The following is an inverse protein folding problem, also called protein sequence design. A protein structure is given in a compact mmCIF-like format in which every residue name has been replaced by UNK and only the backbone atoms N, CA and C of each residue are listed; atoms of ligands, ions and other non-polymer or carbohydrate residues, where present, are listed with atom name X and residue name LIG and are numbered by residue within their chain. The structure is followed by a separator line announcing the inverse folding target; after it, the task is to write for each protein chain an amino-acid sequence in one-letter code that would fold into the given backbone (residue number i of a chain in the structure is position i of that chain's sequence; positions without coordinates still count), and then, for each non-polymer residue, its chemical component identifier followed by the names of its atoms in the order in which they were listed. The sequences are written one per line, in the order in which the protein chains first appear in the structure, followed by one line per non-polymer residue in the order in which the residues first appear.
data_IF_162398542095
#
_entry.id   IF_162398542095
#
_cell.length_a   1.000
_cell.length_b   1.000
_cell.length_c   1.000
_cell.angle_alpha   90.00
_cell.angle_beta   90.00
_cell.angle_gamma   90.00
#
_symmetry.space_group_name_H-M   'P 1'
#
loop_
_entity.id
_entity.type
_entity.pdbx_description
1 polymer ?
#
# COMPACT_ATOMS: atom_id res chain seq x y z
N UNK A 1 21.25 15.64 -5.20
CA UNK A 1 21.83 15.26 -5.61
C UNK A 1 20.89 13.75 -5.63
N UNK A 2 20.66 13.32 -7.40
CA UNK A 2 20.11 11.91 -7.59
C UNK A 2 20.94 10.71 -7.31
N UNK A 3 20.70 10.00 -6.90
CA UNK A 3 21.68 8.54 -6.33
C UNK A 3 21.48 7.64 -7.93
N UNK A 4 22.39 7.50 -8.63
CA UNK A 4 22.50 6.82 -9.56
C UNK A 4 22.51 5.21 -9.14
N UNK A 5 21.23 4.47 -10.01
CA UNK A 5 21.48 2.90 -9.26
C UNK A 5 22.63 1.88 -10.08
N UNK A 6 23.16 1.03 -9.67
CA UNK A 6 23.59 -0.19 -10.50
C UNK A 6 22.87 -0.92 -11.05
N UNK A 7 22.90 -1.85 -12.37
CA UNK A 7 21.99 -2.70 -12.61
C UNK A 7 21.32 -3.68 -11.71
N UNK A 8 21.93 -4.06 -10.55
CA UNK A 8 21.56 -4.97 -9.57
C UNK A 8 20.57 -4.35 -8.27
N UNK A 9 20.67 -3.00 -8.00
CA UNK A 9 19.88 -2.14 -7.38
C UNK A 9 18.10 -2.01 -7.63
N UNK A 10 18.57 -1.83 -9.67
CA UNK A 10 17.46 -1.57 -10.47
C UNK A 10 16.87 -2.84 -10.34
N UNK A 11 17.38 -3.99 -10.19
CA UNK A 11 16.57 -5.52 -10.37
C UNK A 11 15.65 -5.38 -8.75
N UNK A 12 17.21 -5.43 -7.80
CA UNK A 12 16.24 -5.21 -6.13
C UNK A 12 15.06 -4.33 -5.83
N UNK A 13 15.16 -2.99 -6.99
CA UNK A 13 14.08 -1.96 -6.75
C UNK A 13 12.69 -2.81 -7.56
N UNK A 14 12.96 -3.52 -8.87
CA UNK A 14 11.95 -4.52 -9.46
C UNK A 14 11.31 -5.03 -8.31
N UNK A 15 11.98 -5.93 -7.63
CA UNK A 15 11.30 -6.98 -6.89
C UNK A 15 10.33 -6.38 -5.96
N UNK A 16 10.74 -5.54 -4.74
CA UNK A 16 9.88 -4.55 -4.06
C UNK A 16 8.74 -3.68 -5.18
N UNK A 17 9.06 -3.24 -6.37
CA UNK A 17 7.81 -2.71 -6.84
C UNK A 17 6.54 -3.52 -7.62
N UNK A 18 7.60 -4.77 -8.09
CA UNK A 18 6.15 -5.99 -8.04
C UNK A 18 5.56 -6.18 -6.89
N UNK A 19 6.00 -6.57 -5.81
CA UNK A 19 5.05 -6.99 -4.69
C UNK A 19 4.07 -5.55 -4.40
N UNK A 20 4.47 -4.24 -4.28
CA UNK A 20 3.66 -3.15 -4.44
C UNK A 20 2.72 -3.23 -5.26
N UNK A 21 2.51 -4.12 -6.84
CA UNK A 21 1.91 -3.90 -7.55
C UNK A 21 0.95 -5.04 -7.54
N UNK A 22 1.40 -6.35 -7.05
CA UNK A 22 0.94 -6.90 -6.75
C UNK A 22 -0.29 -6.70 -5.56
N UNK A 23 0.10 -6.83 -3.86
CA UNK A 23 -0.71 -6.11 -3.18
C UNK A 23 -2.04 -5.10 -3.82
N UNK A 24 -1.48 -4.55 -4.36
CA UNK A 24 -2.70 -3.70 -4.74
C UNK A 24 -3.55 -4.10 -5.51
N UNK A 25 -3.21 -5.16 -6.78
CA UNK A 25 -3.81 -5.69 -7.48
C UNK A 25 -4.85 -7.04 -6.46
N UNK A 26 -4.21 -7.51 -5.15
CA UNK A 26 -4.88 -8.42 -4.16
C UNK A 26 -6.04 -7.67 -3.70
N UNK A 27 -6.05 -6.08 -3.25
CA UNK A 27 -7.08 -5.32 -3.11
C UNK A 27 -8.11 -4.54 -3.70
N UNK A 28 -7.92 -4.72 -5.05
CA UNK A 28 -8.84 -4.37 -5.87
C UNK A 28 -9.75 -5.19 -6.11
N UNK A 29 -9.84 -6.98 -5.55
CA UNK A 29 -10.66 -7.82 -5.58
C UNK A 29 -11.34 -7.57 -4.27
N UNK A 30 -11.35 -7.38 -3.56
CA UNK A 30 -12.08 -7.01 -2.26
C UNK A 30 -12.52 -5.56 -1.82
N UNK A 31 -12.14 -4.71 -3.23
CA UNK A 31 -12.87 -3.01 -2.85
C UNK A 31 -14.43 -3.14 -3.14
N UNK A 32 -15.26 -2.97 -2.21
CA UNK A 32 -16.24 -3.13 -2.78
C UNK A 32 -17.68 -2.03 -1.19
N UNK A 33 -18.81 -1.73 -1.54
CA UNK A 33 -19.45 -1.41 -0.42
C UNK A 33 -19.64 -2.60 0.96
N UNK A 34 -19.95 -1.37 1.67
CA UNK A 34 -19.35 -2.23 3.11
C UNK A 34 -18.10 -2.45 3.74
N UNK A 35 -17.22 -2.39 2.84
CA UNK A 35 -15.85 -3.13 3.17
C UNK A 35 -15.25 -1.76 4.25
N UNK A 36 -14.38 -2.27 5.01
CA UNK A 36 -14.04 -1.45 5.81
C UNK A 36 -12.73 -0.95 5.17
N UNK A 37 -12.27 0.25 5.73
CA UNK A 37 -10.93 0.83 5.09
C UNK A 37 -9.60 -0.12 5.83
N UNK A 38 -9.59 -0.76 7.41
CA UNK A 38 -9.14 -1.30 8.25
C UNK A 38 -9.31 -2.80 7.47
N UNK A 39 -10.10 -3.47 6.50
CA UNK A 39 -10.02 -4.48 6.39
C UNK A 39 -8.67 -4.59 5.21
N UNK A 40 -8.97 -3.30 3.95
CA UNK A 40 -7.96 -3.51 2.85
C UNK A 40 -6.60 -3.44 4.00
N UNK A 41 -5.98 -2.62 5.00
CA UNK A 41 -4.89 -2.68 5.31
C UNK A 41 -4.59 -3.72 5.93
N UNK A 42 -5.46 -4.39 6.79
CA UNK A 42 -4.93 -5.76 7.13
C UNK A 42 -4.39 -6.91 6.04
N UNK A 43 -5.63 -6.54 5.15
CA UNK A 43 -5.31 -7.85 3.67
C UNK A 43 -3.85 -7.31 3.12
N UNK A 44 -3.60 -5.85 3.02
CA UNK A 44 -2.45 -5.53 2.29
C UNK A 44 -0.73 -5.89 3.12
N UNK A 45 -1.15 -5.89 4.94
CA UNK A 45 0.16 -6.28 5.25
C UNK A 45 0.33 -7.24 5.49
N UNK A 46 -1.06 -8.98 5.60
CA UNK A 46 -1.02 -9.81 6.04
C UNK A 46 -0.22 -10.34 4.74
N UNK A 47 -0.81 -9.86 3.17
CA UNK A 47 0.10 -10.09 1.77
C UNK A 47 1.56 -9.50 1.97
N UNK A 48 1.98 -8.45 2.38
CA UNK A 48 3.20 -8.09 2.29
C UNK A 48 4.22 -8.69 2.61
N UNK A 49 4.19 -9.65 4.21
CA UNK A 49 4.64 -10.31 5.08
C UNK A 49 4.52 -11.88 4.90
N UNK A 50 3.45 -12.40 3.86
CA UNK A 50 3.65 -13.57 3.56
C UNK A 50 4.69 -13.47 2.09
N UNK A 51 4.88 -12.33 1.50
CA UNK A 51 6.01 -12.03 0.94
C UNK A 51 7.50 -11.92 1.11
N UNK A 52 7.25 -12.22 2.46
CA UNK A 52 8.58 -11.83 3.10
C UNK A 52 9.20 -10.56 2.86
N UNK A 53 8.54 -9.26 2.79
CA UNK A 53 8.97 -7.96 3.43
C UNK A 53 7.88 -7.06 4.07
N UNK A 54 8.61 -5.96 4.63
CA UNK A 54 7.72 -5.49 5.75
C UNK A 54 6.95 -3.96 4.87
N UNK A 55 5.85 -3.68 5.51
CA UNK A 55 4.87 -2.62 5.22
C UNK A 55 5.62 -1.43 5.02
N UNK A 56 5.86 -0.75 4.10
CA UNK A 56 7.21 0.65 4.32
C UNK A 56 6.33 1.37 4.72
N UNK A 57 4.90 1.64 5.25
CA UNK A 57 4.56 2.90 5.64
C UNK A 57 4.54 2.99 6.82
N UNK A 58 4.48 1.28 7.76
CA UNK A 58 3.98 1.05 9.43
C UNK A 58 4.98 1.58 10.07
N UNK A 59 4.53 2.40 11.02
CA UNK A 59 5.48 3.69 11.70
C UNK A 59 6.53 4.46 11.26
N UNK A 60 6.46 4.66 9.75
CA UNK A 60 7.11 5.64 9.04
C UNK A 60 6.27 7.10 9.47
N UNK A 61 7.69 7.81 10.50
CA UNK A 61 7.30 9.47 10.58
C UNK A 61 5.78 9.22 11.70
N UNK A 62 6.07 7.93 12.57
CA UNK A 62 4.38 7.73 13.38
C UNK A 62 3.02 7.10 12.55
N UNK A 63 3.34 7.30 11.53
CA UNK A 63 1.61 6.55 10.90
C UNK A 63 1.78 5.16 11.13
N UNK A 64 0.27 4.84 11.72
CA UNK A 64 0.04 3.72 12.63
C UNK A 64 -0.64 2.54 11.67
N UNK A 65 -0.79 2.36 10.01
CA UNK A 65 -1.29 1.79 9.33
C UNK A 65 -0.04 1.46 8.01
N UNK A 66 -0.03 0.36 7.36
CA UNK A 66 0.40 -0.24 6.47
C UNK A 66 0.05 0.11 5.10
N UNK A 67 -0.61 0.75 4.83
CA UNK A 67 -1.07 1.44 3.46
C UNK A 67 -2.10 2.76 4.26
N UNK A 68 -2.20 3.90 2.62
CA UNK A 68 -2.68 4.71 2.85
C UNK A 68 -4.31 4.57 2.20
N UNK A 69 -5.67 4.84 2.97
CA UNK A 69 -7.09 4.81 2.04
C UNK A 69 -7.19 6.57 1.96
N UNK A 70 -7.17 6.96 0.83
CA UNK A 70 -8.03 7.98 0.36
C UNK A 70 -9.30 8.29 -0.23
N UNK A 71 -10.23 8.40 0.73
CA UNK A 71 -11.79 8.07 -0.19
C UNK A 71 -12.20 9.81 -0.11
N UNK A 72 -12.56 9.92 -1.40
CA UNK A 72 -13.58 11.00 -1.88
C UNK A 72 -12.42 12.31 -1.74
N UNK A 73 -12.92 13.52 -1.01
CA UNK A 73 -12.25 14.42 -0.75
C UNK A 73 -11.00 14.42 0.07
N UNK A 74 -10.55 13.58 0.34
CA UNK A 74 -9.48 13.06 0.94
C UNK A 74 -8.20 12.81 -0.45
N UNK A 75 -6.88 13.62 -0.10
CA UNK A 75 -6.15 13.60 -1.39
C UNK A 75 -5.29 12.84 -1.12
N UNK A 76 -4.34 12.42 0.12
CA UNK A 76 -3.40 11.72 0.31
C UNK A 76 -3.56 11.33 1.62
N UNK A 77 -2.26 9.94 2.43
CA UNK A 77 -2.56 9.57 3.48
C UNK A 77 -3.72 10.06 4.38
N UNK A 78 -4.90 8.78 4.19
CA UNK A 78 -6.01 8.46 4.69
C UNK A 78 -5.75 7.41 5.69
N UNK A 79 -6.13 7.66 6.38
CA UNK A 79 -5.88 6.41 7.49
C UNK A 79 -6.64 5.54 7.70
N UNK A 80 -6.39 4.47 7.46
CA UNK A 80 -7.30 3.03 7.35
C UNK A 80 -7.73 2.93 8.94
N UNK A 81 -9.19 2.56 8.94
CA UNK A 81 -9.90 2.89 10.45
C UNK A 81 -11.21 1.89 10.21
N UNK A 82 -11.90 1.34 11.26
CA UNK A 82 -13.24 0.30 11.02
C UNK A 82 -14.40 0.97 10.79
N UNK A 83 -14.24 2.09 11.07
CA UNK A 83 -15.63 2.84 11.07
C UNK A 83 -15.67 3.69 9.80
N UNK A 84 -14.68 3.43 8.59
CA UNK A 84 -14.87 4.05 7.29
C UNK A 84 -14.62 3.17 6.54
N UNK A 85 -16.54 2.64 6.30
CA UNK A 85 -17.05 1.56 5.54
C UNK A 85 -17.54 2.21 3.94
N UNK A 86 -16.79 1.91 2.94
CA UNK A 86 -17.28 2.10 1.37
C UNK A 86 -18.43 1.95 1.42
N UNK A 87 -18.64 2.97 0.66
CA UNK A 87 -20.29 3.11 -0.01
C UNK A 87 -19.98 3.19 -1.77
N UNK A 88 -21.37 2.33 -2.35
CA UNK A 88 -21.61 2.47 -3.32
C UNK A 88 -20.99 4.13 -4.18
N UNK A 89 -20.79 4.47 -5.13
CA UNK A 89 -20.03 5.60 -5.81
C UNK A 89 -18.57 6.20 -4.91
N UNK A 90 -18.45 5.79 -4.16
CA UNK A 90 -16.90 6.37 -3.43
C UNK A 90 -16.03 6.47 -4.30
N UNK A 91 -15.10 6.89 -4.85
CA UNK A 91 -13.85 7.13 -5.23
C UNK A 91 -12.83 6.85 -4.06
N UNK A 92 -11.55 5.77 -4.41
CA UNK A 92 -11.04 5.60 -3.43
C UNK A 92 -9.42 5.24 -3.67
N UNK A 93 -8.77 6.03 -3.29
CA UNK A 93 -7.03 5.96 -3.54
C UNK A 93 -6.45 5.31 -2.71
N UNK A 94 -6.07 4.21 -2.89
CA UNK A 94 -4.99 3.36 -2.19
C UNK A 94 -3.57 3.12 -2.70
N UNK A 95 -2.44 3.69 -1.84
CA UNK A 95 -1.25 3.87 -1.54
C UNK A 95 -0.74 2.98 -0.47
N UNK A 96 0.39 2.51 -1.30
CA UNK A 96 0.68 1.39 -0.27
C UNK A 96 3.14 0.89 -0.80
N UNK A 97 3.39 1.27 0.09
CA UNK A 97 5.08 0.92 0.22
C UNK A 97 5.67 -0.17 1.03
N UNK A 98 6.16 -1.24 -0.24
CA UNK A 98 6.99 -2.41 0.55
C UNK A 98 8.53 -2.10 0.71
N UNK A 99 8.86 -3.17 1.88
CA UNK A 99 10.44 -2.85 2.08
C UNK A 99 10.65 -4.36 1.76
N UNK A 100 11.74 -4.69 0.60
CA UNK A 100 12.25 -6.04 0.56
C UNK A 100 13.88 -6.19 0.28
N UNK A 101 14.53 -6.87 0.43
CA UNK A 101 16.12 -6.65 0.10
C UNK A 101 16.94 -5.60 0.48
N UNK A 102 16.51 -4.17 0.84
CA UNK A 102 17.00 -3.06 1.28
C UNK A 102 16.72 -2.24 0.55
N UNK A 103 15.47 -2.46 -0.16
CA UNK A 103 14.81 -1.32 -1.38
C UNK A 103 13.58 -1.32 -1.37
N UNK A 104 13.02 -0.22 -1.01
CA UNK A 104 11.91 0.31 -0.86
C UNK A 104 11.19 0.58 -2.49
N UNK A 105 9.95 -0.22 -2.76
CA UNK A 105 9.03 -0.55 -3.77
C UNK A 105 7.52 0.79 -3.06
N UNK A 106 6.85 1.59 -4.33
CA UNK A 106 6.07 2.74 -3.55
C UNK A 106 5.12 2.91 -5.17
N UNK A 107 3.94 3.19 -4.50
CA UNK A 107 3.09 2.85 -6.16
C UNK A 107 1.40 2.92 -5.15
N UNK A 108 1.06 3.88 -6.04
CA UNK A 108 -0.68 4.10 -5.06
C UNK A 108 -1.28 3.75 -6.74
N UNK A 109 -2.65 3.89 -6.94
CA UNK A 109 -4.10 3.86 -7.94
C UNK A 109 -5.18 3.99 -7.08
N UNK A 110 -5.96 4.91 -8.50
CA UNK A 110 -7.63 5.32 -7.77
C UNK A 110 -8.63 3.93 -8.56
#
# INVERSE_FOLDING_TARGET
MIFLKTDEEIELLRISNQLVARTLAELAKVIAPGVSTATLDKIAEEFIRDHGAVPGFLGYGGFPKSICTSVNEQVVHGIPSEEVLLREGDIISVDCGAYINGFHGDSAYT
#
